data_IF_754424980001
#
_entry.id   IF_754424980001
#
_cell.length_a   1.000
_cell.length_b   1.000
_cell.length_c   1.000
_cell.angle_alpha   90.00
_cell.angle_beta   90.00
_cell.angle_gamma   90.00
#
_symmetry.space_group_name_H-M   'P 1'
#
loop_
_entity.id
_entity.type
_entity.pdbx_description
1 polymer ?
#
# COMPACT_ATOMS: atom_id res chain seq x y z
N UNK A 1 -3.03 42.68 40.41
CA UNK A 1 -3.98 41.99 39.81
C UNK A 1 -3.17 41.43 38.19
N UNK A 2 -2.92 40.22 38.54
CA UNK A 2 -3.52 39.50 38.20
C UNK A 2 -3.47 38.47 37.04
N UNK A 3 -2.31 37.74 36.62
CA UNK A 3 -2.44 36.33 36.74
C UNK A 3 -2.68 35.39 35.61
N UNK A 4 -1.93 35.29 34.60
CA UNK A 4 -2.21 33.96 34.49
C UNK A 4 -0.25 33.13 33.58
N UNK A 5 0.33 32.97 34.88
CA UNK A 5 1.15 31.83 34.57
C UNK A 5 0.92 31.02 35.53
N UNK A 6 1.31 29.79 35.34
CA UNK A 6 0.50 28.37 35.83
C UNK A 6 -0.57 28.17 34.65
N UNK A 7 -0.43 26.68 33.80
CA UNK A 7 0.02 25.60 34.74
C UNK A 7 1.20 24.73 33.60
N UNK A 8 2.25 24.52 34.02
CA UNK A 8 2.49 23.40 33.86
C UNK A 8 1.77 22.01 34.52
N UNK A 9 1.77 20.87 33.60
CA UNK A 9 0.68 19.45 33.58
C UNK A 9 1.40 18.81 32.49
N UNK A 10 2.53 17.69 33.02
CA UNK A 10 2.35 16.35 33.59
C UNK A 10 2.13 15.45 32.51
N UNK A 11 3.24 14.73 32.06
CA UNK A 11 2.84 13.33 31.39
C UNK A 11 2.29 12.64 32.64
N UNK A 12 1.17 12.24 32.37
CA UNK A 12 -0.25 11.60 33.07
C UNK A 12 0.56 9.73 32.43
N UNK A 13 0.89 9.07 33.03
CA UNK A 13 0.77 7.78 33.07
C UNK A 13 -0.27 7.17 31.68
N UNK A 14 0.36 5.98 30.57
CA UNK A 14 -0.49 5.77 29.57
C UNK A 14 -1.62 4.55 30.66
N UNK A 15 -2.76 5.15 31.02
CA UNK A 15 -3.37 3.68 31.22
C UNK A 15 -3.66 2.74 30.29
N UNK A 16 -2.79 1.10 29.75
CA UNK A 16 -3.73 0.41 28.96
C UNK A 16 -4.62 -0.12 30.10
N UNK A 17 -5.63 -0.02 29.16
CA UNK A 17 -6.81 -0.66 29.10
C UNK A 17 -8.18 -0.25 28.11
N UNK A 18 -8.65 -1.28 27.85
CA UNK A 18 -10.41 -0.44 27.45
C UNK A 18 -10.70 -0.95 26.06
N UNK A 19 -11.09 -1.70 24.99
CA UNK A 19 -11.52 -1.66 24.02
C UNK A 19 -12.28 -0.29 23.05
N UNK A 20 -11.35 0.20 23.21
CA UNK A 20 -12.15 1.61 22.39
C UNK A 20 -11.29 1.84 20.88
N UNK A 21 -12.72 2.06 20.15
CA UNK A 21 -12.44 2.45 18.59
C UNK A 21 -11.18 3.15 18.48
N UNK A 22 -10.22 2.52 17.84
CA UNK A 22 -8.54 3.18 17.75
C UNK A 22 -8.63 4.54 16.62
N UNK A 23 -8.52 5.65 17.34
CA UNK A 23 -9.20 7.05 16.66
C UNK A 23 -7.88 6.69 15.48
N UNK A 24 -8.63 7.00 14.40
CA UNK A 24 -8.21 6.88 12.62
C UNK A 24 -6.99 8.14 12.84
N UNK A 25 -7.14 8.93 13.42
CA UNK A 25 -5.55 9.85 13.68
C UNK A 25 -4.68 9.56 13.99
N UNK A 26 -4.70 8.59 15.45
CA UNK A 26 -3.47 7.97 15.78
C UNK A 26 -3.07 6.79 14.56
N UNK A 27 -3.81 6.14 13.96
CA UNK A 27 -3.40 5.18 13.07
C UNK A 27 -2.63 5.76 12.15
N UNK A 28 -3.56 6.92 11.65
CA UNK A 28 -2.65 7.49 10.79
C UNK A 28 -1.19 8.52 11.33
N UNK A 29 -1.41 9.02 12.41
CA UNK A 29 -0.06 9.41 13.15
C UNK A 29 1.15 8.29 13.30
N UNK A 30 0.58 6.84 13.37
CA UNK A 30 1.65 5.30 13.91
C UNK A 30 1.98 5.15 11.85
N UNK A 31 1.23 5.09 11.60
CA UNK A 31 1.94 4.39 9.91
C UNK A 31 2.76 5.98 9.64
N UNK A 32 2.55 7.03 9.87
CA UNK A 32 3.31 8.12 9.27
C UNK A 32 4.73 8.22 10.00
N UNK A 33 5.05 7.57 11.25
CA UNK A 33 6.57 6.96 11.80
C UNK A 33 7.35 6.24 10.98
N UNK A 34 6.44 5.41 10.49
CA UNK A 34 7.18 4.43 9.34
C UNK A 34 8.16 5.02 8.08
N UNK A 35 7.46 6.23 7.45
CA UNK A 35 7.47 6.68 6.59
C UNK A 35 9.05 7.60 7.29
N UNK A 36 9.10 8.64 8.44
CA UNK A 36 10.35 9.43 8.99
C UNK A 36 11.10 8.40 9.71
N UNK A 37 11.03 7.40 10.06
CA UNK A 37 12.08 6.47 11.19
C UNK A 37 13.19 6.98 9.77
N UNK A 38 14.17 7.82 10.13
CA UNK A 38 15.50 7.69 10.07
C UNK A 38 16.34 5.96 9.92
N UNK A 39 16.26 5.80 10.60
CA UNK A 39 16.39 4.06 11.42
C UNK A 39 16.00 2.81 9.50
N UNK A 40 15.04 3.15 9.42
CA UNK A 40 14.75 2.48 7.70
C UNK A 40 15.04 3.42 6.65
N UNK A 41 14.91 4.65 6.48
CA UNK A 41 15.66 5.22 5.93
C UNK A 41 16.49 5.98 5.47
N UNK A 42 17.76 4.96 5.69
CA UNK A 42 19.22 5.52 5.79
C UNK A 42 20.00 5.61 4.81
N UNK A 43 19.66 4.90 3.32
CA UNK A 43 20.64 5.09 2.44
C UNK A 43 20.17 5.07 1.26
N UNK A 44 18.63 5.17 0.93
CA UNK A 44 18.15 5.65 -0.18
C UNK A 44 17.87 7.08 -0.29
N UNK A 45 18.01 7.78 -1.50
CA UNK A 45 17.79 8.85 -1.79
C UNK A 45 16.27 9.38 -1.88
N UNK A 46 15.66 10.44 -0.91
CA UNK A 46 15.01 10.60 -0.69
C UNK A 46 13.69 10.86 -2.19
N UNK A 47 14.11 10.91 -3.06
CA UNK A 47 13.36 11.42 -4.83
C UNK A 47 13.03 10.36 -4.89
N UNK A 48 13.64 8.79 -4.57
CA UNK A 48 12.82 7.42 -5.10
C UNK A 48 12.49 6.91 -3.89
N UNK A 49 12.26 7.33 -2.59
CA UNK A 49 11.09 6.54 -1.75
C UNK A 49 9.72 6.35 -2.23
N UNK A 50 9.41 5.55 -1.35
CA UNK A 50 7.92 5.23 -1.41
C UNK A 50 7.78 6.69 -0.80
N UNK A 51 6.42 7.03 -1.12
CA UNK A 51 5.29 8.39 -0.33
C UNK A 51 4.99 7.73 -0.12
N UNK A 52 3.95 9.03 0.90
CA UNK A 52 2.62 8.59 2.19
C UNK A 52 1.78 8.45 0.70
N UNK A 53 1.47 9.25 -0.08
CA UNK A 53 0.56 9.42 -1.27
C UNK A 53 0.63 7.88 -1.75
N UNK A 54 1.45 7.21 -1.69
CA UNK A 54 1.49 6.18 -2.61
C UNK A 54 2.31 5.98 -3.87
N UNK A 55 2.92 6.62 -4.06
CA UNK A 55 3.90 7.14 -5.12
C UNK A 55 5.52 6.29 -5.12
N UNK A 56 5.63 6.08 -5.86
CA UNK A 56 7.25 5.87 -6.23
C UNK A 56 7.86 6.55 -7.61
N UNK A 57 8.88 7.41 -7.25
CA UNK A 57 9.31 8.10 -8.19
C UNK A 57 10.39 7.35 -9.17
N UNK A 58 10.33 6.23 -9.31
CA UNK A 58 12.18 6.03 -9.86
C UNK A 58 12.36 6.37 -11.20
N UNK A 59 12.75 6.91 -11.65
CA UNK A 59 13.44 6.75 -13.34
C UNK A 59 13.87 5.76 -13.63
N UNK A 60 13.62 5.22 -14.97
CA UNK A 60 14.29 3.91 -16.05
C UNK A 60 15.67 3.61 -15.43
N UNK A 61 15.89 5.00 -16.00
CA UNK A 61 17.76 4.51 -15.62
C UNK A 61 18.31 4.17 -14.25
N UNK A 62 17.50 4.68 -13.29
CA UNK A 62 17.97 4.43 -11.65
C UNK A 62 17.41 2.97 -11.53
N UNK A 63 16.63 2.20 -12.42
CA UNK A 63 15.71 1.23 -12.00
C UNK A 63 16.86 -0.03 -11.54
N UNK A 64 17.81 -0.11 -12.36
CA UNK A 64 18.52 -1.23 -11.47
C UNK A 64 19.25 -0.83 -10.18
N UNK A 65 19.79 0.32 -9.87
CA UNK A 65 19.99 0.98 -8.74
C UNK A 65 19.36 0.83 -7.60
N UNK A 66 17.89 1.09 -7.78
CA UNK A 66 16.78 0.99 -7.40
C UNK A 66 16.58 -0.64 -6.70
N UNK A 67 16.51 -1.75 -7.58
CA UNK A 67 16.05 -2.91 -7.23
C UNK A 67 17.05 -3.55 -6.54
N UNK A 68 18.75 -3.78 -6.79
CA UNK A 68 20.12 -3.85 -6.39
C UNK A 68 20.35 -3.16 -5.53
N UNK A 69 19.76 -2.13 -4.35
CA UNK A 69 20.16 -1.40 -3.66
C UNK A 69 19.51 -1.28 -2.49
N UNK A 70 19.81 -0.30 -1.75
CA UNK A 70 19.30 -0.01 -0.24
C UNK A 70 17.56 0.62 -0.24
N UNK A 71 17.29 1.20 -1.56
CA UNK A 71 16.07 1.48 -1.58
C UNK A 71 15.03 0.71 -1.92
N UNK A 72 14.97 -0.84 -2.40
CA UNK A 72 13.98 -1.58 -2.31
C UNK A 72 13.80 -2.56 -1.19
N UNK A 73 15.43 -2.60 -0.81
CA UNK A 73 14.90 -3.30 0.92
C UNK A 73 14.33 -2.19 2.00
N UNK A 74 14.69 -1.06 2.03
CA UNK A 74 14.59 0.06 2.80
C UNK A 74 12.47 0.14 2.36
N UNK A 75 12.31 -0.05 1.22
CA UNK A 75 10.57 0.18 0.69
C UNK A 75 10.37 -0.86 1.27
N UNK A 76 10.83 -1.81 1.29
CA UNK A 76 10.13 -3.57 2.18
C UNK A 76 9.89 -3.17 3.52
N UNK A 77 10.98 -2.83 3.97
CA UNK A 77 10.47 -2.36 5.61
C UNK A 77 9.83 -1.34 5.65
N UNK A 78 9.70 -0.07 4.75
CA UNK A 78 8.31 0.73 5.05
C UNK A 78 7.04 -0.13 5.23
N UNK A 79 7.11 -0.87 4.29
CA UNK A 79 5.53 -1.63 4.08
C UNK A 79 5.64 -2.24 4.91
N UNK A 80 6.36 -3.38 5.35
CA UNK A 80 6.58 -4.28 6.72
C UNK A 80 5.65 -3.30 7.90
N UNK A 81 6.49 -2.46 8.45
CA UNK A 81 6.17 -1.64 9.11
C UNK A 81 4.78 -0.69 9.44
N UNK A 82 4.41 -0.58 8.06
CA UNK A 82 2.88 -0.01 7.93
C UNK A 82 2.30 -1.24 8.72
N UNK A 83 2.20 -2.72 7.93
CA UNK A 83 1.38 -3.87 7.84
C UNK A 83 1.01 -4.27 8.98
N UNK A 84 2.16 -3.69 9.91
CA UNK A 84 2.32 -4.44 11.45
C UNK A 84 1.35 -3.77 12.31
N UNK A 85 1.42 -2.39 11.79
CA UNK A 85 0.19 -1.48 12.24
C UNK A 85 -0.99 -1.54 11.93
N UNK A 86 -1.63 -1.42 10.87
CA UNK A 86 -2.50 -1.61 10.03
C UNK A 86 -2.51 -2.80 8.71
N UNK A 87 -3.12 -3.94 8.61
CA UNK A 87 -2.90 -4.73 7.74
C UNK A 87 -3.92 -4.39 6.55
N UNK A 88 -5.00 -3.62 6.54
CA UNK A 88 -5.76 -2.97 5.60
C UNK A 88 -5.59 -1.80 4.80
N UNK A 89 -3.92 -1.10 4.97
CA UNK A 89 -4.03 -0.23 4.54
C UNK A 89 -3.73 0.59 3.51
N UNK A 90 -4.65 2.06 3.19
CA UNK A 90 -4.64 2.15 2.15
C UNK A 90 -3.97 3.33 1.38
N UNK A 91 -3.22 3.75 0.65
CA UNK A 91 -2.37 4.81 0.28
C UNK A 91 -3.35 5.78 -0.24
N UNK A 92 -2.84 7.00 -0.34
CA UNK A 92 -3.89 8.29 -1.04
C UNK A 92 -4.22 8.26 -2.49
N UNK A 93 -3.70 7.47 -3.39
CA UNK A 93 -3.52 7.01 -4.71
C UNK A 93 -4.06 5.58 -4.92
N UNK A 94 -5.27 5.43 -3.93
CA UNK A 94 -6.00 4.10 -3.27
C UNK A 94 -4.75 2.74 -3.51
N UNK A 95 -3.76 2.37 -3.63
CA UNK A 95 -3.56 1.25 -3.38
C UNK A 95 -2.94 0.79 -2.09
N UNK A 96 -3.30 -0.85 -1.78
CA UNK A 96 -2.78 -1.45 -1.25
C UNK A 96 -1.34 -1.74 -0.71
N UNK A 97 -1.31 -1.93 0.30
CA UNK A 97 0.54 -2.54 0.27
C UNK A 97 0.39 -3.17 -0.63
N UNK A 98 -0.41 -4.69 -0.90
CA UNK A 98 0.09 -5.61 -1.80
C UNK A 98 0.06 -4.85 -3.16
N UNK A 99 -0.87 -3.80 -3.52
CA UNK A 99 -0.11 -3.38 -5.21
C UNK A 99 1.30 -2.44 -5.38
N UNK A 100 1.25 -1.84 -4.15
CA UNK A 100 2.77 -1.34 -4.06
C UNK A 100 4.18 -2.23 -4.41
N UNK A 101 4.28 -3.57 -3.80
CA UNK A 101 4.62 -4.71 -3.72
C UNK A 101 4.96 -4.98 -5.22
N UNK A 102 3.08 -5.35 -5.72
CA UNK A 102 3.37 -5.74 -6.91
C UNK A 102 3.78 -4.95 -7.82
N UNK A 103 3.85 -3.63 -7.87
CA UNK A 103 4.63 -2.82 -8.94
C UNK A 103 5.74 -3.34 -8.86
N UNK A 104 6.39 -3.31 -7.59
CA UNK A 104 7.81 -3.03 -7.30
C UNK A 104 8.72 -4.56 -7.98
N UNK A 105 7.85 -5.75 -7.49
CA UNK A 105 7.99 -6.86 -8.31
C UNK A 105 8.08 -7.01 -10.05
N UNK A 106 7.29 -6.23 -10.12
CA UNK A 106 7.09 -5.95 -11.97
C UNK A 106 8.15 -4.86 -12.74
N UNK A 107 8.09 -4.06 -11.72
CA UNK A 107 9.24 -2.93 -11.92
C UNK A 107 10.81 -3.74 -12.11
N UNK A 108 11.03 -4.49 -10.71
CA UNK A 108 12.48 -5.31 -11.13
C UNK A 108 12.46 -6.10 -11.65
N UNK A 109 11.55 -7.29 -11.93
CA UNK A 109 11.26 -8.35 -12.82
C UNK A 109 12.25 -8.11 -14.15
N UNK A 110 11.93 -9.23 -15.13
CA UNK A 110 12.86 -9.18 -16.47
C UNK A 110 11.62 -9.17 -17.67
N UNK A 111 10.23 -8.97 -17.22
CA UNK A 111 8.97 -8.66 -17.67
C UNK A 111 9.18 -7.52 -18.51
N UNK A 112 8.17 -7.12 -19.24
CA UNK A 112 7.85 -5.80 -19.98
C UNK A 112 7.36 -4.88 -19.25
N UNK A 113 7.10 -5.12 -17.81
CA UNK A 113 6.90 -3.90 -17.18
C UNK A 113 8.70 -3.57 -16.08
N UNK A 114 9.74 -3.95 -16.81
CA UNK A 114 10.61 -3.81 -15.78
C UNK A 114 11.32 -2.44 -16.23
N UNK A 115 11.04 -1.57 -14.86
CA UNK A 115 11.64 -0.15 -14.60
C UNK A 115 10.12 0.82 -15.13
N UNK A 116 8.90 0.43 -14.89
CA UNK A 116 7.75 0.95 -14.98
C UNK A 116 7.34 0.63 -12.98
N UNK A 117 7.67 1.73 -12.74
CA UNK A 117 7.38 2.14 -10.83
C UNK A 117 5.79 2.92 -10.59
N UNK A 118 4.97 3.33 -12.22
CA UNK A 118 3.64 3.33 -11.79
C UNK A 118 2.92 2.93 -11.25
N UNK A 119 2.51 2.95 -10.18
CA UNK A 119 1.37 2.44 -8.89
C UNK A 119 0.42 2.91 -8.92
N UNK A 120 -0.37 3.55 -9.92
CA UNK A 120 -1.84 3.52 -10.35
C UNK A 120 -2.00 2.90 -11.77
N UNK A 121 -0.68 3.34 -12.90
CA UNK A 121 -1.06 2.37 -13.98
C UNK A 121 -1.11 0.82 -13.85
N UNK A 122 -0.32 0.08 -13.02
CA UNK A 122 -0.20 -0.90 -12.13
C UNK A 122 -1.53 -1.72 -12.13
N UNK A 123 -2.02 -0.77 -10.87
CA UNK A 123 -3.47 -1.32 -10.29
C UNK A 123 -4.76 -1.23 -11.11
N UNK A 124 -4.83 -0.33 -12.20
CA UNK A 124 -5.48 -0.28 -13.59
C UNK A 124 -5.24 -1.57 -14.56
N UNK A 125 -4.27 -1.63 -14.75
CA UNK A 125 -3.77 -3.01 -15.50
C UNK A 125 -4.25 -4.14 -14.99
N UNK A 126 -4.03 -4.24 -14.01
CA UNK A 126 -4.63 -5.64 -13.13
C UNK A 126 -5.90 -5.63 -12.65
N UNK A 127 -6.77 -4.71 -12.37
CA UNK A 127 -8.20 -4.80 -12.35
C UNK A 127 -8.93 -5.06 -13.97
N UNK A 128 -8.18 -4.38 -14.97
CA UNK A 128 -8.81 -4.50 -16.01
C UNK A 128 -8.82 -6.34 -16.62
N UNK A 129 -7.47 -6.88 -16.30
CA UNK A 129 -7.05 -7.97 -16.62
C UNK A 129 -8.04 -9.20 -15.49
N UNK A 130 -8.28 -8.75 -14.53
CA UNK A 130 -9.36 -9.62 -13.27
C UNK A 130 -10.76 -9.23 -13.78
N UNK A 131 -11.59 -8.20 -14.17
CA UNK A 131 -12.30 -7.97 -15.00
C UNK A 131 -12.59 -9.01 -16.36
N UNK A 132 -11.78 -8.52 -16.98
CA UNK A 132 -11.53 -9.99 -18.38
C UNK A 132 -11.63 -10.81 -18.08
N UNK A 133 -11.05 -11.83 -17.05
CA UNK A 133 -10.90 -13.21 -16.52
C UNK A 133 -12.45 -13.45 -15.74
N UNK A 134 -13.31 -12.57 -15.22
CA UNK A 134 -14.49 -12.55 -14.75
C UNK A 134 -15.43 -12.72 -16.05
N UNK A 135 -15.19 -11.78 -16.92
CA UNK A 135 -16.22 -12.28 -18.09
C UNK A 135 -15.79 -12.96 -19.01
N UNK A 136 -15.02 -14.06 -18.51
CA UNK A 136 -14.94 -15.56 -19.46
C UNK A 136 -15.46 -16.84 -18.83
N UNK A 137 -16.03 -16.44 -18.03
CA UNK A 137 -17.13 -18.04 -17.50
C UNK A 137 -18.00 -17.93 -18.65
N UNK A 138 -17.70 -19.34 -19.09
CA UNK A 138 -18.67 -19.34 -20.58
C UNK A 138 -20.30 -19.26 -19.75
N UNK A 139 -21.05 -18.56 -21.01
CA UNK A 139 -22.36 -18.65 -20.46
C UNK A 139 -23.33 -20.40 -20.78
N UNK A 140 -22.39 -21.07 -20.45
CA UNK A 140 -22.50 -22.81 -21.28
C UNK A 140 -23.87 -23.36 -20.01
N UNK A 141 -23.92 -22.38 -19.03
CA UNK A 141 -24.85 -23.35 -17.51
C UNK A 141 -26.52 -23.05 -17.85
N UNK A 142 -27.15 -22.12 -18.84
CA UNK A 142 -27.90 -21.20 -19.00
C UNK A 142 -28.98 -22.47 -20.34
N UNK A 143 -28.13 -23.21 -20.53
CA UNK A 143 -28.84 -24.22 -21.73
C UNK A 143 -29.16 -25.71 -21.74
N UNK A 144 -29.55 -26.40 -20.67
CA UNK A 144 -30.05 -27.36 -19.81
C UNK A 144 -31.60 -27.32 -20.10
N UNK A 145 -31.98 -26.21 -19.43
CA UNK A 145 -33.15 -26.34 -18.86
C UNK A 145 -34.53 -26.40 -20.05
N UNK A 146 -34.17 -25.74 -21.67
CA UNK A 146 -35.37 -25.69 -22.66
C UNK A 146 -35.12 -26.95 -23.23
N UNK A 147 -34.67 -28.18 -22.87
CA UNK A 147 -34.64 -29.57 -23.27
C UNK A 147 -35.72 -30.32 -22.55
N UNK A 148 -35.90 -30.23 -21.50
CA UNK A 148 -36.83 -31.31 -20.66
C UNK A 148 -38.65 -30.83 -20.93
N UNK A 149 -39.06 -29.71 -22.05
CA UNK A 149 -40.07 -29.37 -21.92
C UNK A 149 -40.81 -29.58 -23.32
N UNK A 150 -39.69 -30.13 -24.07
CA UNK A 150 -40.33 -30.62 -26.05
C UNK A 150 -40.69 -32.33 -25.23
N UNK A 151 -40.57 -32.89 -24.54
CA UNK A 151 -40.28 -34.23 -24.58
C UNK A 151 -41.53 -34.40 -22.99
N UNK A 152 -42.79 -33.37 -22.98
CA UNK A 152 -43.23 -33.85 -22.01
C UNK A 152 -44.69 -33.83 -23.02
#
# INVERSE_FOLDING_TARGET
MSAFCLYLGKADDVPQTGGGAVDPAQIVAKALLCFNQKSIYSSCAESYRLTATGNLNVPQDYTNQYCNGPCLTETQLVLNCIENIMTNFVFYNRATIQDIRDTIQAACGYGPQRGDFNVLEHIEAEGSRANRAATRIPVSLGLMIIGRILFL
#
